data_IF_492579013757
#
_entry.id   IF_492579013757
#
_cell.length_a   1.000
_cell.length_b   1.000
_cell.length_c   1.000
_cell.angle_alpha   90.00
_cell.angle_beta   90.00
_cell.angle_gamma   90.00
#
_symmetry.space_group_name_H-M   'P 1'
#
loop_
_entity.id
_entity.type
_entity.pdbx_description
1 polymer ?
#
# COMPACT_ATOMS: atom_id res chain seq x y z
N UNK A 1 8.06 27.38 8.63
CA UNK A 1 6.50 27.14 9.54
C UNK A 1 6.38 25.70 9.50
N UNK A 2 6.94 24.83 10.75
CA UNK A 2 6.71 23.35 10.85
C UNK A 2 5.36 22.93 10.69
N UNK A 3 4.24 22.82 10.05
CA UNK A 3 2.94 22.66 9.77
C UNK A 3 2.88 20.97 10.63
N UNK A 4 2.32 21.29 11.85
CA UNK A 4 2.10 20.25 13.23
C UNK A 4 1.46 19.22 11.73
N UNK A 5 1.29 17.82 11.79
CA UNK A 5 0.69 17.22 11.58
C UNK A 5 -0.86 16.82 12.00
N UNK A 6 -1.83 17.55 11.29
CA UNK A 6 -3.01 17.26 11.96
C UNK A 6 -3.96 15.94 11.79
N UNK A 7 -3.50 15.54 12.89
CA UNK A 7 -4.13 14.37 12.80
C UNK A 7 -5.43 14.10 13.08
N UNK A 8 -6.30 13.31 12.19
CA UNK A 8 -7.87 12.89 12.24
C UNK A 8 -7.95 11.78 13.26
N UNK A 9 -9.02 12.26 14.46
CA UNK A 9 -9.66 11.62 15.22
C UNK A 9 -10.65 10.43 14.78
N UNK A 10 -10.50 9.01 15.10
CA UNK A 10 -11.51 8.18 15.16
C UNK A 10 -11.79 7.46 16.40
N UNK A 11 -13.03 7.80 16.67
CA UNK A 11 -13.11 6.59 17.99
C UNK A 11 -14.00 5.23 17.27
N UNK A 12 -13.75 4.14 18.51
CA UNK A 12 -14.28 3.07 17.92
C UNK A 12 -15.24 2.81 19.23
N UNK A 13 -16.30 2.37 19.12
CA UNK A 13 -16.73 1.78 20.36
C UNK A 13 -17.09 0.56 20.03
N UNK A 14 -17.03 -0.55 21.54
CA UNK A 14 -17.15 -1.82 21.41
C UNK A 14 -18.41 -2.00 21.87
N UNK A 15 -19.22 -2.98 21.73
CA UNK A 15 -20.10 -3.85 22.09
C UNK A 15 -19.57 -4.85 23.15
N UNK A 16 -18.46 -6.06 22.62
CA UNK A 16 -18.33 -6.39 23.56
C UNK A 16 -16.99 -6.38 24.74
N UNK A 17 -17.18 -6.13 25.63
CA UNK A 17 -15.87 -6.25 27.10
C UNK A 17 -14.98 -6.90 26.41
N UNK A 18 -15.19 -8.06 26.00
CA UNK A 18 -14.30 -9.54 25.88
C UNK A 18 -13.42 -9.28 24.69
N UNK A 19 -14.01 -8.59 23.55
CA UNK A 19 -13.24 -7.81 22.76
C UNK A 19 -11.86 -7.00 22.71
N UNK A 20 -12.44 -5.96 23.81
CA UNK A 20 -11.69 -5.31 24.43
C UNK A 20 -10.48 -5.27 25.23
N UNK A 21 -10.64 -6.73 25.64
CA UNK A 21 -9.52 -7.57 26.71
C UNK A 21 -8.52 -8.37 25.68
N UNK A 22 -9.30 -9.16 24.80
CA UNK A 22 -8.59 -9.89 23.56
C UNK A 22 -7.50 -8.58 22.22
N UNK A 23 -8.24 -7.74 22.34
CA UNK A 23 -7.38 -6.72 21.66
C UNK A 23 -5.97 -5.96 22.33
N UNK A 24 -6.67 -5.56 23.54
CA UNK A 24 -5.27 -5.96 24.84
C UNK A 24 -4.07 -6.85 24.93
N UNK A 25 -4.63 -7.57 25.06
CA UNK A 25 -3.51 -9.05 25.10
C UNK A 25 -2.99 -9.12 23.75
N UNK A 26 -3.71 -9.19 22.47
CA UNK A 26 -3.10 -9.13 21.23
C UNK A 26 -1.83 -8.28 20.87
N UNK A 27 -2.40 -6.62 21.27
CA UNK A 27 -0.99 -5.54 21.34
C UNK A 27 -0.22 -6.05 22.19
N UNK A 28 -0.34 -6.13 23.49
CA UNK A 28 0.45 -5.97 24.54
C UNK A 28 1.67 -7.30 23.62
N UNK A 29 1.05 -8.50 23.57
CA UNK A 29 1.98 -9.35 22.77
C UNK A 29 3.16 -8.90 21.32
N UNK A 30 2.63 -8.08 20.87
CA UNK A 30 3.03 -7.15 19.53
C UNK A 30 3.92 -5.96 20.62
N UNK A 31 4.28 -6.02 21.52
CA UNK A 31 4.99 -4.54 22.22
C UNK A 31 3.93 -3.20 21.88
N UNK A 32 2.63 -3.35 21.31
CA UNK A 32 2.42 -1.87 20.71
C UNK A 32 1.20 -1.68 21.09
N UNK A 33 0.41 -0.05 21.16
CA UNK A 33 0.01 0.26 21.75
C UNK A 33 -1.98 -0.09 21.14
N UNK A 34 -2.35 -0.11 21.94
CA UNK A 34 -3.90 -0.39 21.22
C UNK A 34 -4.48 0.18 19.95
N UNK A 35 -4.02 1.31 20.20
CA UNK A 35 -4.09 2.46 18.87
C UNK A 35 -3.52 2.04 18.00
N UNK A 36 -2.19 1.64 17.44
CA UNK A 36 -1.54 1.29 16.77
C UNK A 36 -1.95 -0.27 16.44
N UNK A 37 -2.10 -1.34 17.14
CA UNK A 37 -2.67 -2.57 16.49
C UNK A 37 -4.25 -2.25 16.03
N UNK A 38 -5.09 -1.40 16.39
CA UNK A 38 -5.75 -1.14 15.57
C UNK A 38 -6.01 -0.67 13.89
N UNK A 39 -5.39 0.34 14.50
CA UNK A 39 -5.00 0.97 12.74
C UNK A 39 -4.12 0.13 11.61
N UNK A 40 -3.32 -0.50 12.53
CA UNK A 40 -2.20 -1.49 11.20
C UNK A 40 -3.73 -2.70 11.01
N UNK A 41 -4.61 -3.01 11.93
CA UNK A 41 -5.45 -3.83 11.61
C UNK A 41 -6.81 -3.30 10.36
N UNK A 42 -6.86 -2.10 10.75
CA UNK A 42 -7.92 -1.12 9.60
C UNK A 42 -6.94 -0.87 8.25
N UNK A 43 -5.52 -0.54 8.30
CA UNK A 43 -4.84 -0.11 7.41
C UNK A 43 -4.72 -1.44 6.36
N UNK A 44 -4.24 -2.53 7.32
CA UNK A 44 -4.73 -4.16 6.16
C UNK A 44 -5.93 -4.32 5.97
N UNK A 45 -7.07 -4.11 6.27
CA UNK A 45 -8.85 -4.34 5.98
C UNK A 45 -8.67 -3.70 4.69
N UNK A 46 -8.71 -2.62 5.04
CA UNK A 46 -8.71 -1.49 3.44
C UNK A 46 -7.27 -1.89 2.52
N UNK A 47 -6.33 -2.39 2.72
CA UNK A 47 -5.75 -2.67 1.45
C UNK A 47 -6.36 -4.00 0.82
N UNK A 48 -6.73 -5.04 1.68
CA UNK A 48 -7.59 -6.20 1.36
C UNK A 48 -8.36 -5.78 0.32
N UNK A 49 -9.45 -4.99 0.99
CA UNK A 49 -10.83 -4.35 0.16
C UNK A 49 -10.41 -3.19 -1.17
N UNK A 50 -8.70 -3.17 -1.56
CA UNK A 50 -8.58 -2.57 -2.06
C UNK A 50 -8.40 -0.59 -2.24
N UNK A 51 -9.34 -0.20 -1.07
CA UNK A 51 -8.92 1.17 -0.58
C UNK A 51 -7.60 1.97 -0.55
N UNK A 52 -6.70 1.06 0.20
CA UNK A 52 -5.54 1.42 0.15
C UNK A 52 -4.83 0.90 -0.50
N UNK A 53 -3.56 1.21 -1.46
CA UNK A 53 -2.37 0.35 -1.70
C UNK A 53 -1.75 -0.50 -0.74
N UNK A 54 -1.65 -1.65 -0.72
CA UNK A 54 -1.40 -2.51 0.07
C UNK A 54 0.18 -2.04 0.17
N UNK A 55 0.73 -2.95 1.57
CA UNK A 55 2.09 -2.09 2.31
C UNK A 55 2.96 -2.78 0.84
N UNK A 56 2.74 -3.84 0.36
CA UNK A 56 3.56 -3.66 -1.04
C UNK A 56 4.01 -3.12 -1.75
N UNK A 57 2.71 -2.34 -1.97
CA UNK A 57 2.66 -1.10 -2.97
C UNK A 57 3.13 0.43 -2.17
N UNK A 58 3.55 0.59 -1.35
CA UNK A 58 4.73 1.66 -0.90
C UNK A 58 5.21 1.66 -2.00
N UNK A 59 5.22 2.09 -2.64
CA UNK A 59 5.42 2.30 -4.20
C UNK A 59 7.44 2.54 -3.83
N UNK A 60 8.18 1.63 -3.72
CA UNK A 60 9.49 1.25 -3.84
C UNK A 60 10.04 2.34 -5.18
N UNK A 61 10.20 3.59 -5.55
CA UNK A 61 10.54 4.49 -6.86
C UNK A 61 11.16 3.70 -7.06
N UNK A 62 12.20 2.46 -6.77
CA UNK A 62 13.28 1.71 -7.77
C UNK A 62 12.25 0.92 -8.64
N UNK A 63 11.88 0.22 -7.78
CA UNK A 63 10.98 -0.58 -8.24
C UNK A 63 10.12 -0.14 -9.43
N UNK A 64 9.08 1.20 -9.53
CA UNK A 64 8.38 1.67 -9.87
C UNK A 64 9.56 1.98 -11.28
N UNK A 65 10.39 2.63 -11.32
CA UNK A 65 11.03 2.78 -12.23
C UNK A 65 11.72 1.87 -13.37
N UNK A 66 11.90 0.40 -12.31
CA UNK A 66 12.69 -0.85 -12.79
C UNK A 66 11.29 -1.59 -13.57
N UNK A 67 10.10 -1.05 -13.52
CA UNK A 67 8.82 -1.89 -14.26
C UNK A 67 8.73 -0.69 -15.47
N UNK A 68 8.60 0.30 -15.06
CA UNK A 68 8.89 1.76 -16.21
C UNK A 68 10.14 1.05 -17.47
N UNK A 69 11.57 0.94 -16.76
CA UNK A 69 12.15 0.77 -17.55
C UNK A 69 12.38 -0.68 -18.22
N UNK A 70 11.93 -1.98 -17.54
CA UNK A 70 11.65 -3.39 -18.40
C UNK A 70 10.26 -2.81 -19.40
N UNK A 71 9.36 -2.07 -19.39
CA UNK A 71 8.46 -1.72 -20.43
C UNK A 71 9.26 -0.96 -21.40
N UNK A 72 9.66 0.08 -21.01
CA UNK A 72 10.87 0.66 -22.33
C UNK A 72 11.68 -0.15 -23.70
N UNK A 73 12.33 -0.91 -22.26
CA UNK A 73 12.95 -2.22 -23.22
C UNK A 73 11.91 -3.17 -24.16
N UNK A 74 10.73 -3.33 -24.30
CA UNK A 74 9.69 -4.03 -24.33
C UNK A 74 9.16 -3.54 -25.63
N UNK A 75 9.16 -2.45 -25.31
CA UNK A 75 8.05 -1.64 -26.49
C UNK A 75 8.55 0.16 -26.77
N UNK A 76 10.20 0.12 -26.63
CA UNK A 76 10.53 1.32 -27.55
C UNK A 76 10.61 2.64 -26.95
N UNK A 77 11.10 3.39 -27.24
CA UNK A 77 10.79 5.25 -26.53
C UNK A 77 9.14 5.49 -26.85
N UNK A 78 8.47 5.97 -25.63
CA UNK A 78 7.65 6.29 -25.96
C UNK A 78 7.12 7.04 -27.06
N UNK A 79 6.28 6.80 -27.91
CA UNK A 79 6.20 7.15 -29.33
C UNK A 79 6.20 6.35 -30.63
N UNK A 80 6.93 5.01 -30.53
CA UNK A 80 7.35 4.43 -31.63
C UNK A 80 5.98 3.45 -32.04
N UNK A 81 5.50 3.39 -32.82
CA UNK A 81 4.34 2.96 -33.42
C UNK A 81 4.38 1.20 -33.67
N UNK A 82 3.61 0.84 -33.31
CA UNK A 82 3.11 -0.60 -32.99
C UNK A 82 3.38 -1.41 -33.83
N UNK A 83 3.54 -1.13 -35.08
CA UNK A 83 4.20 -1.80 -36.56
C UNK A 83 5.56 -1.64 -36.37
N UNK A 84 6.35 -0.93 -36.23
CA UNK A 84 8.03 -0.86 -35.97
C UNK A 84 8.12 -1.74 -34.99
N UNK A 85 7.46 -2.16 -34.19
CA UNK A 85 7.90 -2.56 -32.87
C UNK A 85 7.56 -4.04 -33.25
N UNK A 86 6.84 -4.56 -33.80
CA UNK A 86 6.33 -5.87 -34.71
C UNK A 86 7.65 -5.95 -35.89
N UNK A 87 8.22 -5.37 -36.39
CA UNK A 87 9.02 -5.27 -37.74
C UNK A 87 10.35 -5.91 -36.63
N UNK A 88 10.54 -5.05 -35.74
CA UNK A 88 11.82 -5.21 -34.93
C UNK A 88 11.87 -6.74 -33.99
N UNK A 89 10.62 -7.54 -34.20
CA UNK A 89 10.63 -8.58 -33.35
C UNK A 89 10.55 -8.21 -31.81
N UNK A 90 10.02 -6.87 -31.13
CA UNK A 90 9.92 -6.39 -29.98
C UNK A 90 8.32 -7.20 -29.29
N UNK A 91 7.77 -7.09 -30.48
CA UNK A 91 6.30 -6.94 -30.04
C UNK A 91 5.53 -8.42 -30.84
N UNK A 92 5.11 -8.97 -29.93
CA UNK A 92 4.12 -10.17 -31.26
C UNK A 92 2.73 -9.79 -31.28
#
# INVERSE_FOLDING_TARGET
>A
MISSPRYVRLNIYLDDPTLREKIKIAAARRGITLSAYCLGAIRQRLAEDGLLPSRDRELDPRAAAQALDRLRRQIGPIGVPVRELIAEGRRR
#
